data_IF_340098829988
#
_entry.id   IF_340098829988
#
_cell.length_a   1.000
_cell.length_b   1.000
_cell.length_c   1.000
_cell.angle_alpha   90.00
_cell.angle_beta   90.00
_cell.angle_gamma   90.00
#
_symmetry.space_group_name_H-M   'P 1'
#
loop_
_entity.id
_entity.type
_entity.pdbx_description
1 polymer ?
#
# COMPACT_ATOMS: atom_id res chain seq x y z
N UNK A 1 -16.23 -0.36 -14.84
CA UNK A 1 -15.19 0.22 -14.39
C UNK A 1 -15.52 0.82 -13.39
N UNK A 2 -14.59 1.01 -12.27
CA UNK A 2 -14.47 1.99 -11.18
C UNK A 2 -14.27 3.49 -11.54
N UNK A 3 -15.16 4.26 -11.24
CA UNK A 3 -15.01 6.35 -10.95
C UNK A 3 -13.38 7.07 -10.97
N UNK A 4 -13.00 6.99 -11.85
CA UNK A 4 -11.91 8.05 -11.67
C UNK A 4 -12.38 9.40 -10.72
N UNK A 5 -11.28 9.46 -9.16
CA UNK A 5 -11.63 10.66 -8.51
C UNK A 5 -10.24 11.97 -9.46
N UNK A 6 -10.27 12.74 -9.46
CA UNK A 6 -9.16 13.99 -9.76
C UNK A 6 -8.93 13.43 -8.45
N UNK A 7 -7.38 14.44 -7.78
CA UNK A 7 -6.66 14.69 -6.80
C UNK A 7 -7.14 15.67 -5.81
N UNK A 8 -7.87 16.45 -6.25
CA UNK A 8 -8.96 17.44 -5.25
C UNK A 8 -10.15 16.38 -4.72
N UNK A 9 -10.70 15.67 -5.44
CA UNK A 9 -11.67 14.86 -5.20
C UNK A 9 -11.62 13.88 -4.34
N UNK A 10 -10.48 13.30 -4.24
CA UNK A 10 -10.12 12.54 -2.81
C UNK A 10 -9.70 12.91 -1.94
N UNK A 11 -8.87 14.19 -1.64
CA UNK A 11 -8.58 15.16 -1.03
C UNK A 11 -9.70 15.38 -0.20
N UNK A 12 -10.81 15.74 -0.84
CA UNK A 12 -12.16 16.21 -0.22
C UNK A 12 -12.61 15.46 0.55
N UNK A 13 -12.52 14.06 0.07
CA UNK A 13 -13.34 12.70 0.60
C UNK A 13 -12.61 12.47 1.97
N UNK A 14 -11.47 12.19 1.78
CA UNK A 14 -10.39 12.33 2.92
C UNK A 14 -10.53 13.38 3.71
N UNK A 15 -10.57 14.85 3.61
CA UNK A 15 -11.30 15.54 4.54
C UNK A 15 -12.59 15.46 5.25
N UNK A 16 -13.53 14.99 4.47
CA UNK A 16 -14.49 14.68 4.87
C UNK A 16 -14.64 13.43 6.34
N UNK A 17 -13.78 12.82 5.79
CA UNK A 17 -13.90 11.66 6.62
C UNK A 17 -13.16 12.24 8.43
N UNK A 18 -12.32 13.00 7.82
CA UNK A 18 -11.65 13.73 9.12
C UNK A 18 -12.41 14.33 9.74
N UNK A 19 -13.23 15.27 9.25
CA UNK A 19 -14.67 16.08 10.20
C UNK A 19 -15.29 15.59 10.80
N UNK A 20 -15.31 14.16 10.70
CA UNK A 20 -16.14 13.21 11.35
C UNK A 20 -15.63 12.28 12.31
N UNK A 21 -14.48 12.53 12.13
CA UNK A 21 -13.06 12.21 13.54
C UNK A 21 -13.42 10.39 12.70
N UNK A 22 -13.48 10.28 11.46
CA UNK A 22 -13.17 8.58 10.84
C UNK A 22 -11.93 8.48 10.68
N UNK A 23 -10.92 7.66 10.78
CA UNK A 23 -9.95 7.05 10.05
C UNK A 23 -9.75 6.76 8.63
N UNK A 24 -9.29 7.21 8.12
CA UNK A 24 -9.27 6.79 6.21
C UNK A 24 -8.10 5.09 6.54
N UNK A 25 -8.98 4.47 5.96
CA UNK A 25 -8.87 2.99 5.41
C UNK A 25 -8.79 2.58 3.95
N UNK A 26 -7.43 2.38 3.78
CA UNK A 26 -6.98 1.33 2.10
C UNK A 26 -6.91 -0.01 2.69
N UNK A 27 -7.55 -0.52 1.77
CA UNK A 27 -7.34 -1.97 1.77
C UNK A 27 -6.84 -2.19 -0.15
N UNK A 28 -5.76 -3.16 0.35
CA UNK A 28 -5.02 -4.05 -0.88
C UNK A 28 -6.06 -4.63 -1.17
N UNK A 29 -5.87 -5.20 -2.58
CA UNK A 29 -6.88 -5.79 -3.15
C UNK A 29 -6.49 -6.81 -4.35
N UNK A 30 -6.09 -8.16 -3.95
CA UNK A 30 -5.92 -8.96 -5.32
C UNK A 30 -6.49 -9.59 -6.05
N UNK A 31 -7.53 -9.61 -5.47
CA UNK A 31 -9.09 -10.41 -6.37
C UNK A 31 -10.01 -9.33 -6.59
N UNK A 32 -10.94 -9.72 -7.23
CA UNK A 32 -12.55 -8.96 -7.51
C UNK A 32 -13.28 -9.11 -6.15
N UNK A 33 -13.19 -10.21 -6.06
CA UNK A 33 -13.91 -10.57 -4.41
C UNK A 33 -13.37 -9.46 -3.42
N UNK A 34 -11.95 -9.86 -3.01
CA UNK A 34 -11.55 -8.91 -1.95
C UNK A 34 -11.65 -7.37 -1.64
N UNK A 35 -11.55 -6.78 -3.33
CA UNK A 35 -11.81 -5.81 -3.50
C UNK A 35 -13.76 -5.03 -3.68
N UNK A 36 -14.48 -5.69 -3.86
CA UNK A 36 -16.13 -5.32 -3.81
C UNK A 36 -16.26 -5.61 -2.48
N UNK A 37 -15.90 -6.57 -1.85
CA UNK A 37 -16.22 -6.67 -0.33
C UNK A 37 -15.62 -5.72 1.02
N UNK A 38 -14.16 -5.15 0.40
CA UNK A 38 -13.84 -3.91 0.97
C UNK A 38 -14.16 -2.95 0.87
N UNK A 39 -14.99 -2.77 -0.69
CA UNK A 39 -16.05 -1.38 -0.86
C UNK A 39 -16.87 -1.48 -0.12
N UNK A 40 -18.15 -2.56 0.31
CA UNK A 40 -18.59 -2.62 0.41
C UNK A 40 -18.97 -2.52 2.55
N UNK A 41 -17.39 -3.04 2.98
CA UNK A 41 -17.07 -2.86 4.07
C UNK A 41 -17.08 -0.97 4.24
N UNK A 42 -17.04 -0.45 3.92
CA UNK A 42 -16.80 0.96 3.41
C UNK A 42 -15.15 1.28 3.86
N UNK A 43 -14.49 1.23 3.32
CA UNK A 43 -12.90 1.19 2.87
C UNK A 43 -13.18 2.82 1.90
N UNK A 44 -11.71 3.69 2.24
CA UNK A 44 -12.26 5.00 1.33
C UNK A 44 -11.11 4.68 -0.05
N UNK A 45 -10.18 4.06 0.35
CA UNK A 45 -9.80 3.80 -1.39
C UNK A 45 -9.54 2.26 -1.29
N UNK A 46 -9.23 1.40 -2.69
CA UNK A 46 -8.16 0.45 -2.82
C UNK A 46 -7.33 0.28 -3.56
N UNK A 47 -5.99 -0.29 -3.27
CA UNK A 47 -4.77 -0.22 -3.70
C UNK A 47 -4.61 -1.96 -4.35
N UNK A 48 -4.56 -1.47 -5.89
CA UNK A 48 -4.14 -2.40 -6.89
C UNK A 48 -2.42 -3.07 -6.93
N UNK A 49 -2.07 -3.76 -6.62
CA UNK A 49 -0.47 -4.12 -6.51
C UNK A 49 0.03 -5.37 -6.57
N UNK A 50 0.47 -5.60 -7.28
CA UNK A 50 1.13 -7.13 -7.72
C UNK A 50 1.32 -8.38 -6.64
N UNK A 51 2.03 -7.84 -5.80
CA UNK A 51 2.01 -8.05 -3.77
C UNK A 51 0.36 -8.83 -3.87
N UNK A 52 -0.61 -8.37 -4.17
CA UNK A 52 -1.75 -8.75 -3.70
C UNK A 52 -2.43 -9.90 -4.61
N UNK A 53 -2.12 -10.45 -5.72
CA UNK A 53 -1.70 -10.94 -6.86
C UNK A 53 -1.31 -12.42 -5.80
N UNK A 54 -0.17 -12.27 -5.63
CA UNK A 54 0.66 -13.43 -5.15
C UNK A 54 0.51 -13.65 -3.65
N UNK A 55 -0.13 -13.23 -2.86
CA UNK A 55 -0.83 -13.23 -1.50
C UNK A 55 -2.03 -13.84 -1.94
N UNK A 56 -3.34 -13.65 -2.69
CA UNK A 56 -4.29 -14.11 -2.74
C UNK A 56 -4.35 -15.80 -4.20
N UNK A 57 -3.04 -15.80 -4.44
CA UNK A 57 -2.29 -17.10 -5.10
C UNK A 57 -2.36 -17.98 -3.62
N UNK A 58 -1.95 -17.79 -2.30
CA UNK A 58 -1.46 -18.38 -1.44
C UNK A 58 -0.09 -18.01 -1.42
N UNK A 59 0.86 -17.81 -1.92
CA UNK A 59 2.11 -17.15 -1.48
C UNK A 59 2.84 -16.35 -1.13
N UNK A 60 4.02 -16.01 -0.28
CA UNK A 60 4.01 -14.62 0.32
C UNK A 60 3.87 -13.49 -0.26
N UNK A 61 3.35 -12.38 0.48
CA UNK A 61 3.24 -11.18 -0.25
C UNK A 61 4.89 -10.48 -0.88
N UNK A 62 5.99 -10.50 -0.25
CA UNK A 62 7.26 -10.63 -0.80
C UNK A 62 7.61 -10.84 -1.76
N UNK A 63 6.57 -12.11 -2.39
CA UNK A 63 6.87 -12.29 -4.22
C UNK A 63 6.39 -11.39 -4.63
N UNK A 64 5.78 -10.13 -4.37
CA UNK A 64 5.70 -9.06 -5.56
C UNK A 64 7.00 -8.00 -5.74
N UNK A 65 8.10 -8.49 -4.86
CA UNK A 65 8.78 -7.51 -4.82
C UNK A 65 9.95 -8.22 -5.34
N UNK A 66 9.93 -9.33 -6.00
CA UNK A 66 11.04 -10.00 -6.76
C UNK A 66 10.81 -10.50 -8.02
N UNK A 67 11.79 -10.86 -8.72
CA UNK A 67 11.97 -10.41 -10.19
C UNK A 67 10.71 -11.29 -11.24
N UNK A 68 9.48 -12.01 -10.48
CA UNK A 68 8.95 -13.14 -10.98
C UNK A 68 7.87 -12.72 -12.18
N UNK A 69 7.66 -11.24 -11.96
CA UNK A 69 6.80 -10.80 -13.24
C UNK A 69 7.42 -9.27 -13.03
N UNK A 70 7.10 -8.27 -14.65
CA UNK A 70 6.47 -7.32 -14.87
C UNK A 70 5.29 -6.80 -13.98
N UNK A 71 5.77 -5.65 -12.52
CA UNK A 71 4.59 -5.08 -11.70
C UNK A 71 3.68 -4.76 -12.23
N UNK A 72 4.50 -3.64 -13.41
CA UNK A 72 3.44 -2.72 -13.88
C UNK A 72 2.97 -3.35 -14.80
N UNK A 73 3.30 -4.42 -15.80
CA UNK A 73 2.26 -5.27 -16.63
C UNK A 73 1.33 -5.94 -15.66
N UNK A 74 1.44 -5.85 -14.77
CA UNK A 74 0.55 -6.90 -13.92
C UNK A 74 -0.44 -6.19 -13.19
N UNK A 75 -0.33 -5.03 -12.99
CA UNK A 75 -0.97 -3.87 -12.51
C UNK A 75 -2.32 -3.70 -13.67
N UNK A 76 -1.78 -3.79 -14.88
CA UNK A 76 -2.93 -3.68 -16.39
C UNK A 76 -3.78 -5.26 -16.30
N UNK A 77 -2.93 -6.13 -16.16
CA UNK A 77 -3.34 -7.35 -15.94
C UNK A 77 -4.99 -7.20 -14.98
N UNK A 78 -4.33 -7.11 -13.54
CA UNK A 78 -5.56 -7.12 -12.84
C UNK A 78 -6.72 -5.82 -13.04
N UNK A 79 -6.20 -5.00 -13.35
CA UNK A 79 -7.09 -3.90 -13.54
C UNK A 79 -8.26 -4.15 -14.28
N UNK A 80 -7.69 -5.28 -15.45
CA UNK A 80 -9.06 -5.78 -16.08
C UNK A 80 -10.35 -6.30 -15.86
N UNK A 81 -9.82 -7.18 -14.41
CA UNK A 81 -10.43 -8.35 -13.28
C UNK A 81 -10.89 -7.31 -11.96
N UNK A 82 -10.67 -6.56 -11.53
CA UNK A 82 -10.72 -6.18 -10.22
C UNK A 82 -11.63 -4.82 -10.85
N UNK A 83 -11.34 -3.93 -11.20
CA UNK A 83 -11.87 -2.65 -11.79
C UNK A 83 -13.24 -3.07 -11.85
N UNK A 84 -13.90 -3.47 -12.78
CA UNK A 84 -15.51 -3.52 -13.15
C UNK A 84 -16.68 -4.05 -12.00
N UNK A 85 -15.84 -4.28 -10.72
CA UNK A 85 -16.50 -4.70 -9.57
C UNK A 85 -16.60 -3.86 -8.50
N UNK A 86 -15.23 -2.74 -8.82
CA UNK A 86 -15.50 -1.30 -7.57
C UNK A 86 -16.25 -0.35 -8.38
N UNK A 87 -17.13 0.01 -7.64
CA UNK A 87 -17.83 1.26 -7.93
C UNK A 87 -17.35 2.77 -7.36
N UNK A 88 -17.93 3.39 -6.29
CA UNK A 88 -17.31 4.06 -5.13
C UNK A 88 -16.60 4.69 -5.02
N UNK A 89 -15.50 4.00 -4.60
CA UNK A 89 -13.99 3.92 -4.00
C UNK A 89 -13.27 4.95 -5.07
N UNK A 90 -12.16 5.40 -4.66
CA UNK A 90 -11.05 6.12 -5.34
C UNK A 90 -10.03 4.57 -5.47
N UNK A 91 -9.39 4.48 -7.06
CA UNK A 91 -8.58 3.48 -6.90
C UNK A 91 -7.10 3.39 -7.12
N UNK A 92 -5.90 3.04 -6.56
CA UNK A 92 -4.54 3.25 -6.31
C UNK A 92 -3.82 2.11 -7.32
N UNK A 93 -2.93 2.38 -7.98
CA UNK A 93 -2.19 1.50 -8.79
C UNK A 93 -0.66 1.50 -7.99
N UNK A 94 -0.38 0.05 -7.61
CA UNK A 94 0.61 0.15 -7.20
C UNK A 94 1.93 0.03 -8.75
N UNK A 95 2.96 1.11 -8.44
CA UNK A 95 3.59 0.57 -9.82
C UNK A 95 5.10 0.78 -9.23
N UNK A 96 6.07 0.25 -10.07
CA UNK A 96 7.06 -0.01 -10.01
C UNK A 96 8.09 1.39 -10.67
N UNK A 97 8.01 2.24 -9.90
CA UNK A 97 8.05 3.75 -10.64
C UNK A 97 9.71 3.76 -10.84
N UNK A 98 10.52 3.10 -10.44
CA UNK A 98 12.17 2.94 -11.12
C UNK A 98 12.34 1.56 -12.27
N UNK A 99 11.14 1.47 -12.98
CA UNK A 99 11.94 0.77 -14.26
C UNK A 99 11.98 1.32 -15.02
N UNK A 100 13.47 1.20 -15.83
CA UNK A 100 13.70 1.78 -16.92
C UNK A 100 13.06 1.45 -18.33
N UNK A 101 12.67 0.49 -18.35
CA UNK A 101 11.67 -0.15 -19.63
C UNK A 101 10.45 0.93 -19.76
N UNK A 102 10.10 1.59 -19.13
CA UNK A 102 8.59 2.06 -18.77
C UNK A 102 8.50 3.69 -18.67
N UNK A 103 8.35 4.16 -19.61
CA UNK A 103 8.02 5.62 -19.86
C UNK A 103 6.73 5.68 -19.34
N UNK A 104 6.94 6.55 -17.72
CA UNK A 104 5.93 7.11 -16.64
C UNK A 104 5.21 7.47 -17.48
N UNK A 105 5.90 8.34 -17.67
CA UNK A 105 4.48 9.43 -18.72
C UNK A 105 3.11 9.09 -19.33
N UNK A 106 3.39 7.83 -20.50
CA UNK A 106 2.29 7.41 -21.10
C UNK A 106 2.16 5.76 -19.82
N UNK A 107 2.77 5.95 -19.12
CA UNK A 107 2.31 4.74 -18.30
C UNK A 107 1.11 5.24 -17.23
N UNK A 108 1.14 6.67 -16.93
CA UNK A 108 0.28 7.17 -16.00
C UNK A 108 -1.26 7.69 -17.30
N UNK A 109 -0.84 8.16 -18.04
CA UNK A 109 -2.26 8.12 -19.02
C UNK A 109 -2.71 7.19 -19.15
N UNK A 110 -1.90 6.00 -19.45
CA UNK A 110 -2.93 4.42 -19.45
C UNK A 110 -3.58 3.97 -18.15
N UNK A 111 -3.07 4.28 -17.03
CA UNK A 111 -3.66 4.02 -15.96
C UNK A 111 -4.96 5.13 -15.14
N UNK A 112 -4.86 6.14 -15.94
CA UNK A 112 -6.00 6.84 -15.80
C UNK A 112 -7.09 6.93 -16.88
N UNK A 113 -6.30 6.33 -17.88
CA UNK A 113 -7.50 5.31 -19.10
C UNK A 113 -8.31 4.55 -18.58
N UNK A 114 -7.69 3.53 -17.63
CA UNK A 114 -8.27 2.46 -17.11
C UNK A 114 -9.05 2.85 -15.40
N UNK A 115 -9.11 4.07 -15.43
CA UNK A 115 -9.64 4.73 -14.43
C UNK A 115 -9.00 4.27 -12.92
N UNK A 116 -7.97 4.54 -12.45
CA UNK A 116 -7.15 5.03 -11.75
C UNK A 116 -7.01 6.37 -11.50
N UNK A 117 -7.14 6.34 -10.01
CA UNK A 117 -7.32 7.87 -9.39
C UNK A 117 -5.72 8.40 -8.73
N UNK A 118 -5.31 7.44 -8.44
CA UNK A 118 -4.30 7.49 -7.64
C UNK A 118 -3.10 6.09 -7.98
N UNK A 119 -1.60 6.45 -7.45
CA UNK A 119 -0.66 5.53 -7.54
C UNK A 119 0.23 5.56 -6.20
N UNK A 120 1.15 4.61 -5.94
CA UNK A 120 2.03 4.12 -5.09
C UNK A 120 3.27 3.41 -5.23
N UNK A 121 4.19 3.80 -4.79
CA UNK A 121 5.56 3.18 -5.00
C UNK A 121 5.92 1.41 -4.70
N UNK A 122 4.83 0.38 -4.75
CA UNK A 122 4.96 -0.79 -4.43
C UNK A 122 4.65 -1.44 -6.02
N UNK A 123 5.54 -2.44 -5.99
CA UNK A 123 7.12 -2.77 -5.69
C UNK A 123 7.91 -1.84 -5.05
N UNK A 124 8.86 -1.43 -4.07
CA UNK A 124 9.83 -0.56 -3.97
C UNK A 124 10.92 -1.26 -3.82
N UNK A 125 11.85 -0.81 -4.13
CA UNK A 125 13.78 -0.45 -3.75
C UNK A 125 13.63 -0.67 -2.33
N UNK A 126 13.10 0.16 -1.95
CA UNK A 126 13.47 0.92 -0.55
C UNK A 126 13.39 -0.15 0.46
N UNK A 127 12.61 -1.27 0.19
CA UNK A 127 12.96 -1.84 0.98
C UNK A 127 14.17 -3.24 0.56
N UNK A 128 14.72 -3.37 0.23
CA UNK A 128 15.88 -4.26 -0.51
C UNK A 128 16.84 -4.26 -0.35
N UNK A 129 17.09 -3.05 0.48
CA UNK A 129 18.71 -2.89 0.98
C UNK A 129 20.13 -3.59 1.11
N UNK A 130 20.72 -3.93 0.58
CA UNK A 130 22.12 -4.86 0.19
C UNK A 130 21.16 -6.32 -0.21
N UNK A 131 20.53 -6.16 -1.18
CA UNK A 131 20.03 -7.18 -2.16
C UNK A 131 21.37 -7.27 -3.28
N UNK A 132 21.89 -6.52 -3.77
CA UNK A 132 23.21 -6.50 -4.49
C UNK A 132 24.36 -6.28 -4.16
N UNK A 133 24.52 -6.19 -2.69
CA UNK A 133 25.53 -5.51 -1.90
C UNK A 133 25.83 -4.04 -2.83
N UNK A 134 24.90 -3.38 -3.05
CA UNK A 134 24.83 -2.39 -3.69
C UNK A 134 24.03 -1.58 -2.78
N UNK A 135 24.29 0.20 -2.54
CA UNK A 135 23.74 1.16 -1.93
C UNK A 135 23.12 1.91 -2.66
N UNK A 136 21.72 2.46 -1.36
CA UNK A 136 21.09 3.15 -2.02
C UNK A 136 21.45 3.66 -3.13
N UNK A 137 22.41 4.84 -3.05
CA UNK A 137 23.09 5.66 -3.77
C UNK A 137 23.47 5.17 -5.41
N UNK A 138 24.11 4.33 -4.45
CA UNK A 138 24.35 3.44 -6.11
C UNK A 138 23.44 3.20 -7.38
N UNK A 139 22.48 2.52 -6.52
CA UNK A 139 20.73 2.23 -7.06
C UNK A 139 20.17 3.89 -8.00
N UNK A 140 20.52 4.66 -7.48
CA UNK A 140 20.25 6.29 -7.55
C UNK A 140 21.30 6.67 -8.94
N UNK A 141 22.19 6.54 -8.56
CA UNK A 141 23.31 6.72 -9.89
C UNK A 141 22.97 5.99 -11.06
N UNK A 142 22.76 4.18 -10.67
CA UNK A 142 22.41 3.77 -12.01
C UNK A 142 21.39 4.09 -12.56
N UNK A 143 20.10 4.75 -12.19
CA UNK A 143 18.46 5.47 -12.45
C UNK A 143 17.69 4.16 -12.31
N UNK A 144 17.92 3.13 -11.27
CA UNK A 144 16.92 2.66 -10.82
C UNK A 144 16.66 2.36 -9.27
N UNK A 145 17.38 3.57 -8.51
CA UNK A 145 17.04 3.91 -7.32
C UNK A 145 15.60 4.35 -6.37
N UNK A 146 15.33 4.71 -4.89
CA UNK A 146 14.48 5.19 -4.71
C UNK A 146 14.24 6.69 -5.02
N UNK A 147 15.30 6.94 -5.57
CA UNK A 147 15.52 9.02 -6.26
C UNK A 147 14.69 8.83 -7.41
N UNK A 148 14.52 7.40 -7.64
CA UNK A 148 13.68 7.43 -9.61
C UNK A 148 11.98 7.40 -8.86
N UNK A 149 11.96 6.53 -7.66
CA UNK A 149 10.51 6.26 -7.53
C UNK A 149 9.67 7.14 -7.41
N UNK A 150 10.64 8.21 -6.62
CA UNK A 150 10.46 9.64 -5.76
C UNK A 150 10.18 10.86 -7.03
N UNK A 151 11.02 10.61 -7.84
CA UNK A 151 10.46 11.77 -9.28
C UNK A 151 9.52 10.68 -9.59
N UNK A 152 9.11 9.46 -9.94
CA UNK A 152 8.05 8.89 -10.62
C UNK A 152 6.74 9.11 -9.91
N UNK A 153 6.66 9.60 -8.40
CA UNK A 153 5.92 10.16 -7.90
C UNK A 153 5.54 11.72 -7.98
N UNK A 154 6.35 11.88 -8.26
CA UNK A 154 6.32 13.71 -8.22
C UNK A 154 5.60 13.81 -9.63
N UNK A 155 6.37 13.20 -10.62
CA UNK A 155 5.51 13.18 -11.95
C UNK A 155 4.10 12.74 -11.97
N UNK A 156 3.82 12.09 -11.71
CA UNK A 156 2.13 11.43 -10.67
C UNK A 156 1.30 12.85 -10.74
N UNK A 157 2.26 13.25 -9.64
CA UNK A 157 1.38 14.25 -8.94
C UNK A 157 1.11 15.59 -9.95
N UNK A 158 2.32 16.39 -10.74
CA UNK A 158 1.93 17.12 -11.56
C UNK A 158 1.00 16.61 -12.87
N UNK A 159 0.69 15.00 -12.80
CA UNK A 159 -0.41 14.82 -13.91
C UNK A 159 -1.77 14.68 -13.71
N UNK A 160 -2.11 15.05 -11.85
CA UNK A 160 -3.16 15.01 -11.47
C UNK A 160 -4.07 14.08 -10.82
N UNK A 161 -2.38 12.55 -10.75
CA UNK A 161 -2.91 12.12 -9.67
C UNK A 161 -3.04 12.22 -8.58
N UNK A 162 -3.75 11.51 -7.37
CA UNK A 162 -3.15 11.63 -5.73
C UNK A 162 -2.39 10.20 -5.65
N UNK A 163 -1.26 10.75 -4.83
CA UNK A 163 0.30 10.03 -4.50
C UNK A 163 0.07 9.69 -3.10
N UNK A 164 0.41 8.36 -3.05
CA UNK A 164 0.96 7.48 -2.01
C UNK A 164 2.32 7.23 -1.87
N UNK A 165 3.29 7.17 -1.03
CA UNK A 165 4.69 6.72 -0.74
C UNK A 165 4.82 6.00 0.27
N UNK A 166 5.23 4.85 0.42
CA UNK A 166 5.68 3.98 1.07
C UNK A 166 7.85 4.60 1.21
N UNK A 167 7.54 4.38 2.57
CA UNK A 167 9.13 4.90 3.32
C UNK A 167 9.19 3.79 4.14
N UNK A 168 10.71 3.53 4.03
CA UNK A 168 11.22 2.24 5.24
C UNK A 168 12.33 2.89 6.26
N UNK A 169 13.00 4.06 5.53
CA UNK A 169 13.97 4.77 6.00
C UNK A 169 13.66 6.61 6.49
N UNK A 170 14.43 7.17 7.29
CA UNK A 170 14.00 8.64 7.29
C UNK A 170 14.63 9.66 6.26
N UNK A 171 15.75 8.84 5.45
CA UNK A 171 16.28 9.67 4.11
C UNK A 171 14.97 9.33 2.56
N UNK A 172 14.27 8.28 3.30
CA UNK A 172 13.44 7.77 2.01
C UNK A 172 11.73 8.91 2.16
N UNK A 173 11.66 9.14 3.58
CA UNK A 173 10.67 9.82 4.11
C UNK A 173 11.08 11.65 3.23
N UNK A 174 12.24 11.82 3.96
CA UNK A 174 12.73 13.52 3.12
C UNK A 174 12.53 13.82 1.40
N UNK A 175 12.83 12.67 0.80
CA UNK A 175 13.07 12.28 -0.48
C UNK A 175 11.37 12.50 -1.09
N UNK A 176 10.14 11.72 -0.13
CA UNK A 176 9.28 11.74 -0.58
C UNK A 176 8.43 12.74 -0.31
N UNK A 177 8.94 13.97 0.86
CA UNK A 177 8.78 14.98 1.22
C UNK A 177 9.23 15.88 0.54
N UNK A 178 9.86 15.90 -0.47
CA UNK A 178 10.44 16.84 -1.76
C UNK A 178 9.98 16.65 -3.07
N UNK A 179 9.29 15.31 -3.44
CA UNK A 179 8.58 14.98 -4.65
C UNK A 179 7.26 15.22 -4.31
N UNK A 180 6.81 16.17 -2.81
CA UNK A 180 5.58 16.81 -2.72
C UNK A 180 4.07 15.86 -2.84
N UNK A 181 4.61 14.60 -2.26
CA UNK A 181 3.68 13.69 -2.74
C UNK A 181 2.40 14.00 -1.32
N UNK A 182 1.07 12.93 -1.37
CA UNK A 182 -0.19 13.45 -1.07
C UNK A 182 -0.08 12.89 0.37
N UNK A 183 0.50 11.51 0.94
CA UNK A 183 0.70 10.68 1.60
C UNK A 183 1.68 9.95 1.79
N UNK A 184 2.22 9.90 3.20
CA UNK A 184 3.58 9.34 3.68
C UNK A 184 2.72 8.33 4.26
N UNK A 185 3.75 6.95 3.86
CA UNK A 185 3.14 5.85 4.87
C UNK A 185 4.29 5.33 5.12
N UNK A 186 4.50 5.03 6.36
CA UNK A 186 5.69 5.02 7.22
C UNK A 186 5.39 3.27 7.05
N UNK A 187 6.24 2.43 6.74
CA UNK A 187 6.14 1.03 6.94
C UNK A 187 6.92 0.40 7.43
N UNK A 188 6.58 -0.69 8.35
CA UNK A 188 7.28 -1.18 9.83
C UNK A 188 7.62 -2.36 9.40
N UNK A 189 7.51 -2.68 8.27
CA UNK A 189 7.74 -4.16 7.86
C UNK A 189 7.00 -5.37 7.29
N UNK A 190 6.90 -6.40 7.28
CA UNK A 190 6.08 -7.23 7.32
C UNK A 190 4.60 -7.46 8.42
N UNK A 191 3.19 -7.59 7.69
CA UNK A 191 2.63 -7.21 8.88
C UNK A 191 2.85 -8.62 9.36
N UNK A 192 2.66 -8.91 10.90
CA UNK A 192 2.24 -10.29 11.78
C UNK A 192 1.06 -10.91 11.77
N UNK A 193 1.34 -12.14 11.94
CA UNK A 193 0.19 -13.16 11.92
C UNK A 193 -0.13 -13.67 10.55
N UNK A 194 -1.30 -14.71 10.88
CA UNK A 194 -1.44 -15.51 10.03
C UNK A 194 -1.15 -16.59 9.59
N UNK A 195 -1.18 -17.35 8.74
CA UNK A 195 -0.08 -18.26 8.28
C UNK A 195 0.99 -18.16 7.58
N UNK A 196 0.67 -17.32 6.84
CA UNK A 196 1.54 -16.40 5.85
C UNK A 196 2.39 -15.01 6.24
N UNK A 197 2.54 -14.65 7.65
CA UNK A 197 3.17 -14.03 8.06
C UNK A 197 3.88 -14.43 9.00
N UNK A 198 5.03 -13.48 9.10
CA UNK A 198 6.42 -13.94 9.88
C UNK A 198 5.90 -14.06 11.67
N UNK A 199 6.78 -15.17 12.37
CA UNK A 199 5.94 -15.34 13.68
C UNK A 199 6.20 -14.29 14.63
N UNK A 200 5.02 -14.07 15.26
CA UNK A 200 5.26 -12.88 16.57
C UNK A 200 6.08 -13.21 17.62
N UNK A 201 7.57 -12.60 17.26
CA UNK A 201 8.53 -12.96 18.51
C UNK A 201 9.74 -12.93 18.25
N UNK A 202 10.27 -13.00 16.64
CA UNK A 202 11.20 -13.22 16.33
C UNK A 202 12.27 -11.28 16.12
N UNK A 203 11.30 -10.28 15.69
CA UNK A 203 11.70 -9.00 15.47
C UNK A 203 10.46 -7.85 15.44
N UNK A 204 9.72 -8.07 16.54
CA UNK A 204 8.89 -7.81 17.23
C UNK A 204 9.45 -6.33 17.90
N UNK A 205 9.15 -5.07 16.78
CA UNK A 205 8.75 -3.67 17.03
C UNK A 205 7.74 -3.55 18.10
N UNK A 206 7.47 -3.45 19.15
CA UNK A 206 6.54 -2.85 19.98
C UNK A 206 6.00 -1.40 19.43
N UNK A 207 4.50 -1.52 20.19
CA UNK A 207 3.66 -0.29 19.55
C UNK A 207 4.18 0.90 19.50
N UNK A 208 4.76 0.78 20.83
CA UNK A 208 5.02 2.27 21.13
C UNK A 208 6.43 2.68 20.07
N UNK A 209 7.59 1.91 19.56
CA UNK A 209 8.56 1.64 19.27
C UNK A 209 7.92 1.85 17.89
N UNK A 210 6.71 1.27 16.69
CA UNK A 210 5.99 1.74 16.10
C UNK A 210 6.02 3.07 15.56
N UNK A 211 5.14 3.73 17.02
CA UNK A 211 4.51 5.17 17.09
C UNK A 211 5.74 6.27 16.94
N UNK A 212 6.74 5.91 18.09
CA UNK A 212 7.95 6.95 17.95
C UNK A 212 8.85 6.74 16.43
N UNK A 213 8.46 5.74 15.61
CA UNK A 213 9.51 5.51 14.53
C UNK A 213 8.52 6.32 13.65
N UNK A 214 7.03 6.38 13.41
CA UNK A 214 6.11 6.99 12.83
C UNK A 214 6.38 8.68 12.55
N UNK A 215 6.34 9.24 13.79
CA UNK A 215 6.66 10.64 14.44
C UNK A 215 7.69 10.66 13.80
N UNK A 216 8.93 10.10 13.77
CA UNK A 216 10.62 10.87 12.89
C UNK A 216 10.82 10.70 11.66
N UNK A 217 9.18 9.38 11.06
CA UNK A 217 8.83 9.36 9.27
C UNK A 217 8.17 11.20 9.27
N UNK A 218 6.99 11.15 10.17
CA UNK A 218 6.54 12.47 9.61
C UNK A 218 7.59 13.86 10.23
N UNK A 219 8.22 13.95 10.79
CA UNK A 219 9.44 15.27 11.14
C UNK A 219 10.05 15.18 9.88
N UNK A 220 10.80 14.07 9.14
CA UNK A 220 11.86 14.04 8.09
C UNK A 220 10.92 14.78 6.74
N UNK A 221 10.02 14.16 6.99
CA UNK A 221 8.51 14.56 5.46
C UNK A 221 8.38 16.07 5.39
N UNK A 222 7.82 16.16 6.64
CA UNK A 222 7.45 17.47 6.83
C UNK A 222 8.39 19.03 6.66
N UNK A 223 9.67 18.68 7.04
CA UNK A 223 11.10 19.45 6.40
C UNK A 223 10.65 19.65 5.13
N UNK A 224 9.80 18.94 4.08
CA UNK A 224 10.32 19.85 3.11
C UNK A 224 8.95 19.88 2.49
N UNK A 225 7.73 18.79 2.96
CA UNK A 225 6.09 19.01 2.77
C UNK A 225 5.55 19.12 4.13
N UNK A 226 5.37 20.80 4.20
CA UNK A 226 4.81 20.90 5.76
C UNK A 226 3.22 20.13 5.80
N UNK A 227 2.66 20.25 4.63
CA UNK A 227 0.63 19.79 4.01
C UNK A 227 0.42 18.22 3.86
N UNK A 228 1.91 17.36 3.92
CA UNK A 228 1.90 15.88 3.56
C UNK A 228 0.72 15.12 4.45
N UNK A 229 0.37 14.21 4.26
CA UNK A 229 -0.86 13.66 5.14
C UNK A 229 -0.10 12.37 5.82
N UNK A 230 -0.31 11.55 6.95
CA UNK A 230 0.49 10.78 7.52
C UNK A 230 -0.22 9.27 7.65
N UNK A 231 0.16 8.37 6.86
CA UNK A 231 -0.16 6.65 7.15
C UNK A 231 0.64 5.73 7.81
N UNK A 232 0.49 4.28 8.77
CA UNK A 232 1.48 3.82 8.97
C UNK A 232 0.73 2.66 8.55
N UNK A 233 2.07 1.44 8.12
CA UNK A 233 1.52 0.17 7.95
C UNK A 233 2.92 -1.10 8.32
N UNK A 234 1.90 -2.07 8.85
CA UNK A 234 2.37 -3.26 8.54
C UNK A 234 3.42 -3.49 10.13
N UNK A 235 4.47 -4.11 10.07
CA UNK A 235 4.90 -5.00 11.43
C UNK A 235 3.97 -4.89 12.63
N UNK A 236 3.72 -4.74 13.47
CA UNK A 236 2.97 -4.81 14.77
C UNK A 236 1.99 -4.12 14.09
N UNK A 237 1.17 -3.81 13.42
CA UNK A 237 -0.16 -3.40 13.35
C UNK A 237 -1.08 -4.02 12.20
N UNK A 238 -1.69 -4.73 12.85
CA UNK A 238 -2.24 -6.49 12.17
C UNK A 238 -3.84 -6.32 12.90
N UNK A 239 -4.41 -6.03 13.75
CA UNK A 239 -5.93 -5.18 14.43
C UNK A 239 -6.01 -4.37 14.45
N UNK A 240 -7.16 -4.18 14.54
CA UNK A 240 -7.83 -2.43 14.39
C UNK A 240 -7.49 -1.68 16.48
N UNK A 241 -7.50 -3.13 17.55
CA UNK A 241 -6.86 -2.10 18.86
C UNK A 241 -5.08 -1.64 18.16
N UNK A 242 -4.56 -2.32 17.25
CA UNK A 242 -2.64 -1.98 17.28
C UNK A 242 -3.02 -0.42 16.55
N UNK A 243 -4.05 -0.39 15.57
CA UNK A 243 -4.54 0.97 15.13
C UNK A 243 -4.44 1.95 15.79
N UNK A 244 -5.95 1.86 16.81
CA UNK A 244 -6.16 2.65 17.84
C UNK A 244 -4.97 3.10 18.59
N UNK A 245 -4.11 2.10 19.02
CA UNK A 245 -2.83 2.64 19.60
C UNK A 245 -2.11 3.83 18.39
N UNK A 246 -1.91 3.29 17.32
CA UNK A 246 -0.80 4.43 16.70
C UNK A 246 -1.55 5.91 16.19
N UNK A 247 -3.00 5.49 16.38
CA UNK A 247 -3.95 6.80 16.41
C UNK A 247 -3.82 7.59 17.32
N UNK A 248 -3.85 7.16 18.68
CA UNK A 248 -3.70 7.81 19.90
C UNK A 248 -2.07 8.80 20.20
N UNK A 249 -1.41 8.23 19.48
CA UNK A 249 0.31 8.36 20.01
C UNK A 249 1.01 8.97 18.41
N UNK A 250 0.18 9.52 17.08
CA UNK A 250 0.93 10.03 16.34
C UNK A 250 -0.16 10.40 15.88
N UNK A 251 0.32 11.99 14.69
CA UNK A 251 -0.75 12.11 13.70
C UNK A 251 -1.53 11.62 12.24
N UNK A 252 -1.23 10.24 12.47
CA UNK A 252 -1.59 9.38 11.41
C UNK A 252 -2.91 9.43 11.15
N UNK A 253 -3.30 9.69 9.98
CA UNK A 253 -5.12 10.40 9.80
C UNK A 253 -5.71 8.74 9.64
N UNK A 254 -4.66 7.44 9.41
CA UNK A 254 -5.11 5.84 8.87
C UNK A 254 -4.48 5.05 9.00
N UNK A 255 -4.96 4.11 8.26
CA UNK A 255 -4.30 2.65 7.88
C UNK A 255 -4.57 2.57 6.77
N UNK A 256 -3.34 1.68 6.12
CA UNK A 256 -3.36 0.63 4.47
C UNK A 256 -3.23 -0.64 5.07
N UNK A 257 -4.03 -1.41 4.86
CA UNK A 257 -4.08 -3.03 5.17
C UNK A 257 -3.94 -3.88 4.27
N UNK A 258 -3.36 -4.73 4.10
CA UNK A 258 -2.83 -5.71 3.01
C UNK A 258 -3.61 -6.65 3.50
N UNK A 259 -2.36 -7.50 4.14
CA UNK A 259 -2.56 -8.98 4.55
C UNK A 259 -3.45 -9.09 5.99
N UNK A 260 -3.68 -8.46 6.50
CA UNK A 260 -4.93 -7.59 7.49
C UNK A 260 -6.11 -7.80 7.44
N UNK A 261 -6.54 -7.35 6.13
CA UNK A 261 -8.00 -7.04 5.63
C UNK A 261 -8.05 -8.47 4.62
N UNK A 262 -7.17 -8.72 3.66
CA UNK A 262 -7.45 -9.56 2.55
C UNK A 262 -7.16 -11.02 2.70
N UNK A 263 -6.15 -11.44 3.41
CA UNK A 263 -5.55 -12.65 3.61
C UNK A 263 -6.37 -13.34 4.93
N UNK A 264 -5.71 -12.64 5.65
CA UNK A 264 -5.69 -13.26 7.26
C UNK A 264 -7.47 -13.56 7.09
N UNK A 265 -8.36 -12.71 7.25
CA UNK A 265 -9.49 -13.43 6.74
C UNK A 265 -10.56 -13.88 6.23
N UNK A 266 -9.52 -14.45 5.43
CA UNK A 266 -9.54 -15.25 4.50
C UNK A 266 -9.18 -16.75 4.84
N UNK A 267 -8.27 -17.33 5.38
CA UNK A 267 -7.61 -18.17 6.03
C UNK A 267 -8.08 -19.18 6.63
N UNK A 268 -8.66 -18.65 8.06
CA UNK A 268 -9.44 -19.25 8.84
C UNK A 268 -10.84 -19.57 8.28
N UNK A 269 -11.98 -18.41 8.13
CA UNK A 269 -12.94 -19.09 7.77
C UNK A 269 -13.31 -20.08 6.56
N UNK A 270 -11.63 -20.34 5.76
CA UNK A 270 -12.05 -21.47 4.94
C UNK A 270 -11.88 -23.17 5.50
N UNK A 271 -10.76 -22.73 6.38
CA UNK A 271 -10.28 -23.97 7.18
C UNK A 271 -11.99 -24.04 7.98
N UNK A 272 -12.14 -23.49 8.27
CA UNK A 272 -13.87 -23.88 9.45
C UNK A 272 -14.77 -24.18 8.48
N UNK A 273 -15.27 -23.76 7.36
CA UNK A 273 -15.99 -23.95 6.60
C UNK A 273 -15.93 -25.53 5.89
N UNK A 274 -14.61 -26.09 5.42
CA UNK A 274 -14.60 -26.83 5.20
C UNK A 274 -14.42 -28.27 5.95
N UNK A 275 -13.89 -28.05 7.53
CA UNK A 275 -14.21 -28.47 8.63
C UNK A 275 -15.66 -28.93 8.55
N UNK A 276 -16.19 -28.02 9.02
CA UNK A 276 -18.05 -28.14 9.33
C UNK A 276 -18.39 -28.97 7.74
N UNK A 277 -18.06 -29.40 6.97
CA UNK A 277 -18.56 -30.34 5.97
C UNK A 277 -18.24 -31.52 5.93
N UNK A 278 -16.92 -31.93 6.64
CA UNK A 278 -15.90 -33.04 6.71
C UNK A 278 -16.68 -33.37 7.73
N UNK A 279 -17.31 -32.98 8.62
CA UNK A 279 -17.51 -33.44 10.12
C UNK A 279 -18.92 -34.32 9.98
N UNK A 280 -19.53 -33.87 8.81
CA UNK A 280 -20.93 -34.91 8.79
C UNK A 280 -20.69 -36.18 8.74
N UNK A 281 -21.74 -36.77 9.20
CA UNK A 281 -20.80 -38.70 8.78
C UNK A 281 -22.58 -38.98 7.89
N UNK A 282 -22.07 -39.51 7.16
CA UNK A 282 -22.78 -40.14 5.95
C UNK A 282 -23.47 -41.37 6.63
N UNK A 283 -24.46 -41.99 7.02
CA UNK A 283 -25.01 -43.23 6.95
C UNK A 283 -25.15 -44.06 6.01
#
# INVERSE_FOLDING_TARGET
>A
MARRYTREQVLKRIEEQRKQHHPIVISGAGTGISAKFAERGGVDMIGIYNSGRFRMDGHNSGCGQMYFSSANEEILALAKRIMPVIKEVPVIAGIAGNDPSVDMETYFRILQFYGFSAVMNFPTCGDFLGFLQTTMEEMDEYGIGFKQEAESLALAHEMGLFTLGYAFTLEQAEMLGQAGIDILICHLGLTQGGVGGPAAGDRSVDLAEAARTVGKFEEAARKYNPDILLMAHGGPISTPEDTRYIYAHTNSIGFLGASSIERIPVEQPILEAVRQFKDIMIE
#
